data_IF_055776412692
#
_entry.id   IF_055776412692
#
_cell.length_a   1.000
_cell.length_b   1.000
_cell.length_c   1.000
_cell.angle_alpha   90.00
_cell.angle_beta   90.00
_cell.angle_gamma   90.00
#
_symmetry.space_group_name_H-M   'P 1'
#
loop_
_entity.id
_entity.type
_entity.pdbx_description
1 polymer ?
#
# COMPACT_ATOMS: atom_id res chain seq x y z
N UNK A 1 3.91 9.32 3.41
CA UNK A 1 5.49 9.51 3.67
C UNK A 1 5.45 8.83 5.59
N UNK A 2 4.53 8.38 6.07
CA UNK A 2 4.77 7.57 7.44
C UNK A 2 4.90 8.68 8.60
N UNK A 3 4.41 10.22 8.55
CA UNK A 3 4.52 10.73 9.35
C UNK A 3 3.33 11.03 10.52
N UNK A 4 2.50 10.42 10.11
CA UNK A 4 0.76 10.39 10.97
C UNK A 4 1.21 10.38 12.33
N UNK A 5 1.71 9.46 12.86
CA UNK A 5 1.79 8.79 14.43
C UNK A 5 0.80 7.62 14.98
N UNK A 6 0.23 6.86 13.39
CA UNK A 6 -0.61 6.08 13.19
C UNK A 6 0.64 4.76 13.80
N UNK A 7 -0.24 4.20 14.21
CA UNK A 7 0.75 2.44 14.93
C UNK A 7 0.82 1.80 13.36
N UNK A 8 1.68 0.65 13.19
CA UNK A 8 2.28 0.12 11.81
C UNK A 8 0.96 -0.80 11.31
N UNK A 9 0.28 -1.83 12.57
CA UNK A 9 -0.91 -1.94 11.91
C UNK A 9 -2.44 -1.83 12.34
N UNK A 10 -3.43 -2.04 12.24
CA UNK A 10 -4.76 -2.01 13.10
C UNK A 10 -4.35 -3.40 14.14
N UNK A 11 -5.07 -3.12 15.18
CA UNK A 11 -5.54 -3.77 16.05
C UNK A 11 -6.57 -4.59 16.19
N UNK A 12 -7.16 -5.42 14.94
CA UNK A 12 -7.64 -5.99 14.61
C UNK A 12 -7.24 -7.41 14.20
N UNK A 13 -7.86 -8.52 14.45
CA UNK A 13 -7.84 -9.98 13.96
C UNK A 13 -7.86 -10.08 12.27
N UNK A 14 -6.51 -9.88 11.71
CA UNK A 14 -6.66 -10.37 10.49
C UNK A 14 -7.14 -11.43 9.57
N UNK A 15 -7.91 -12.50 10.92
CA UNK A 15 -9.36 -13.52 9.87
C UNK A 15 -10.16 -13.00 10.31
N UNK A 16 -10.73 -11.96 10.89
CA UNK A 16 -11.82 -11.85 10.77
C UNK A 16 -12.00 -10.82 9.68
N UNK A 17 -13.09 -10.83 8.86
CA UNK A 17 -14.18 -9.90 7.61
C UNK A 17 -14.25 -8.68 8.47
N UNK A 18 -14.14 -7.58 7.80
CA UNK A 18 -14.27 -6.22 8.05
C UNK A 18 -15.03 -5.41 6.80
N UNK A 19 -15.85 -4.73 7.06
CA UNK A 19 -16.18 -3.64 6.16
C UNK A 19 -15.49 -2.42 5.79
N UNK A 20 -15.10 -1.47 5.15
CA UNK A 20 -14.72 -0.48 5.12
C UNK A 20 -14.67 0.66 6.17
N UNK A 21 -15.91 0.43 6.83
CA UNK A 21 -16.32 1.32 8.06
C UNK A 21 -15.33 0.81 9.36
N UNK A 22 -15.99 -0.47 9.72
CA UNK A 22 -15.33 -1.18 10.38
C UNK A 22 -14.10 -1.02 10.50
N UNK A 23 -13.53 -1.16 9.48
CA UNK A 23 -11.90 -0.72 9.59
C UNK A 23 -11.37 0.36 10.11
N UNK A 24 -12.10 1.15 8.96
CA UNK A 24 -11.66 2.56 9.80
C UNK A 24 -11.72 3.19 11.07
N UNK A 25 -12.96 2.50 11.40
CA UNK A 25 -13.82 2.86 13.17
C UNK A 25 -12.19 1.83 14.16
N UNK A 26 -11.70 0.79 13.26
CA UNK A 26 -10.69 0.65 14.03
C UNK A 26 -9.42 1.55 14.63
N UNK A 27 -8.85 1.80 13.07
CA UNK A 27 -8.01 2.99 12.91
C UNK A 27 -7.73 3.74 13.93
N UNK A 28 -9.10 4.92 13.67
CA UNK A 28 -9.33 5.85 14.08
C UNK A 28 -9.38 5.70 16.13
N UNK A 29 -9.72 4.28 16.43
CA UNK A 29 -9.70 4.21 17.90
C UNK A 29 -8.32 4.04 18.50
N UNK A 30 -7.12 3.93 17.52
CA UNK A 30 -6.05 4.09 17.83
C UNK A 30 -5.47 5.19 18.33
N UNK A 31 -4.46 4.79 19.51
CA UNK A 31 -3.90 5.85 20.36
C UNK A 31 -2.50 5.87 19.26
N UNK A 32 -2.29 7.61 18.83
CA UNK A 32 -1.09 7.88 18.09
C UNK A 32 0.25 7.58 18.85
N UNK A 33 1.12 7.02 18.36
CA UNK A 33 2.67 6.83 19.05
C UNK A 33 3.28 7.70 18.88
N UNK A 34 3.09 9.12 18.37
CA UNK A 34 3.67 10.56 18.45
C UNK A 34 2.50 10.96 17.77
N UNK A 35 3.43 12.64 18.26
CA UNK A 35 1.89 13.68 17.34
C UNK A 35 2.68 13.64 15.76
N UNK A 36 1.71 13.52 15.14
CA UNK A 36 1.79 13.75 13.47
C UNK A 36 2.89 15.03 13.24
N UNK A 37 3.74 14.58 12.51
CA UNK A 37 4.75 15.23 11.51
C UNK A 37 6.15 15.53 12.57
N UNK A 38 6.21 14.77 13.95
CA UNK A 38 6.78 15.29 15.10
C UNK A 38 8.02 13.95 14.78
N UNK A 39 7.24 12.43 14.09
CA UNK A 39 8.83 11.57 13.62
C UNK A 39 8.01 11.06 12.55
N UNK A 40 8.90 10.18 12.07
CA UNK A 40 8.38 9.38 10.53
C UNK A 40 8.93 7.91 11.44
N UNK A 41 7.53 7.26 11.27
CA UNK A 41 7.43 5.90 11.64
C UNK A 41 6.69 5.17 10.34
N UNK A 42 7.24 4.25 10.02
CA UNK A 42 6.39 3.12 9.09
C UNK A 42 5.22 2.80 9.50
N UNK A 43 4.14 2.56 8.63
CA UNK A 43 2.66 2.26 8.95
C UNK A 43 1.92 1.53 7.89
N UNK A 44 1.75 0.71 8.15
CA UNK A 44 0.40 0.24 7.11
C UNK A 44 -0.86 0.99 6.86
N UNK A 45 -1.55 1.47 8.05
CA UNK A 45 -2.44 2.15 8.45
C UNK A 45 -2.67 3.24 8.00
N UNK A 46 -1.43 4.09 7.37
CA UNK A 46 -1.34 5.25 6.92
C UNK A 46 -1.94 4.69 5.08
N UNK A 47 -1.82 3.94 4.51
CA UNK A 47 -1.92 3.64 3.47
C UNK A 47 -3.45 2.87 3.20
N UNK A 48 -3.62 2.06 4.42
CA UNK A 48 -5.26 1.86 4.52
C UNK A 48 -6.14 2.72 4.50
N UNK A 49 -5.85 4.02 5.81
CA UNK A 49 -6.65 5.14 5.13
C UNK A 49 -6.53 6.11 3.95
N UNK A 50 -5.70 5.66 3.11
CA UNK A 50 -5.24 6.23 1.81
C UNK A 50 -5.90 5.48 0.47
N UNK A 51 -6.21 4.56 0.61
CA UNK A 51 -7.18 3.68 0.10
C UNK A 51 -8.87 4.05 -0.11
N UNK A 52 -8.62 3.89 1.46
CA UNK A 52 -10.41 4.55 1.76
C UNK A 52 -10.57 5.92 1.15
N UNK A 53 -9.69 6.68 1.43
CA UNK A 53 -9.50 8.71 0.65
C UNK A 53 -9.51 8.04 -1.14
N UNK A 54 -8.99 7.34 -1.66
CA UNK A 54 -9.21 7.06 -2.80
C UNK A 54 -10.44 6.95 -3.10
N UNK A 55 -11.54 5.54 -2.45
CA UNK A 55 -12.78 5.40 -2.64
C UNK A 55 -13.98 6.73 -2.11
N UNK A 56 -13.43 7.70 -1.09
CA UNK A 56 -14.38 8.82 -0.59
C UNK A 56 -14.41 9.67 -2.25
N UNK A 57 -13.10 10.02 -2.65
CA UNK A 57 -12.96 10.87 -3.73
C UNK A 57 -13.35 10.74 -4.92
N UNK A 58 -13.18 9.26 -5.21
CA UNK A 58 -13.85 8.85 -6.57
C UNK A 58 -14.56 8.04 -6.65
N UNK A 59 -15.39 7.42 -6.01
CA UNK A 59 -16.11 6.53 -5.64
C UNK A 59 -16.01 5.49 -6.21
N UNK A 60 -14.68 5.39 -6.65
CA UNK A 60 -14.25 3.78 -7.02
C UNK A 60 -13.02 3.30 -6.03
N UNK A 61 -12.82 1.65 -5.77
CA UNK A 61 -11.95 0.70 -5.25
C UNK A 61 -10.92 1.11 -5.22
N UNK A 62 -9.78 1.52 -4.81
CA UNK A 62 -8.18 1.85 -4.83
C UNK A 62 -7.67 0.74 -5.88
N UNK A 63 -7.92 -0.77 -5.60
CA UNK A 63 -7.67 -1.42 -6.26
C UNK A 63 -8.09 -1.43 -8.38
N UNK A 64 -9.36 -1.31 -8.39
CA UNK A 64 -10.03 -0.72 -10.20
C UNK A 64 -9.20 0.45 -10.01
N UNK A 65 -9.25 1.79 -9.25
CA UNK A 65 -8.95 2.63 -9.36
C UNK A 65 -7.17 2.82 -10.15
N UNK A 66 -6.54 2.22 -9.46
CA UNK A 66 -4.93 2.08 -10.11
C UNK A 66 -4.62 0.92 -11.01
N UNK A 67 -5.96 -0.10 -11.41
CA UNK A 67 -5.62 -0.93 -12.20
C UNK A 67 -6.18 0.11 -13.88
N UNK A 68 -6.88 0.83 -13.68
CA UNK A 68 -7.62 1.68 -14.79
C UNK A 68 -6.26 2.82 -14.71
N UNK A 69 -5.70 3.47 -13.82
CA UNK A 69 -5.18 4.66 -14.01
C UNK A 69 -3.18 4.46 -14.21
N UNK A 70 -3.62 3.55 -13.40
CA UNK A 70 -1.85 3.46 -13.70
C UNK A 70 -1.26 1.81 -14.43
N UNK A 71 -1.76 0.36 -13.90
CA UNK A 71 -1.57 -0.78 -14.47
C UNK A 71 -1.48 -0.62 -16.18
N UNK A 72 -2.92 -0.48 -16.73
CA UNK A 72 -3.32 -0.61 -18.12
C UNK A 72 -2.82 0.26 -18.80
N UNK A 73 -2.23 1.44 -18.50
CA UNK A 73 -1.64 2.55 -19.42
C UNK A 73 -0.42 2.39 -19.30
N UNK A 74 0.55 1.68 -18.48
CA UNK A 74 1.63 1.26 -18.37
C UNK A 74 2.17 0.07 -18.96
N UNK A 75 1.00 -1.00 -19.52
CA UNK A 75 0.83 -2.24 -20.26
C UNK A 75 1.29 -3.21 -19.13
N UNK A 76 1.07 -3.23 -17.65
CA UNK A 76 1.35 -4.05 -16.90
C UNK A 76 0.14 -4.93 -17.43
N UNK A 77 0.21 -5.88 -17.66
CA UNK A 77 -0.89 -6.71 -18.01
C UNK A 77 -1.22 -7.69 -17.00
N UNK A 78 -0.97 -8.16 -15.94
CA UNK A 78 -0.89 -9.47 -15.34
C UNK A 78 -1.06 -8.60 -13.96
N UNK A 79 -0.57 -7.13 -13.61
CA UNK A 79 -1.29 -6.56 -12.50
C UNK A 79 -2.55 -6.46 -12.04
N UNK A 80 -2.91 -7.06 -11.17
CA UNK A 80 -4.19 -6.55 -10.59
C UNK A 80 -4.17 -7.12 -8.62
N UNK A 81 -5.25 -6.09 -7.94
CA UNK A 81 -5.72 -6.69 -6.67
C UNK A 81 -5.97 -8.19 -6.01
N UNK A 82 -5.27 -8.26 -5.15
CA UNK A 82 -5.21 -9.63 -4.55
C UNK A 82 -6.38 -9.94 -4.29
N UNK A 83 -7.36 -11.29 -5.19
CA UNK A 83 -8.90 -11.59 -4.87
C UNK A 83 -8.44 -13.02 -4.58
N UNK A 84 -8.89 -13.60 -3.25
CA UNK A 84 -8.57 -15.37 -2.87
C UNK A 84 -9.69 -16.04 -3.47
N UNK A 85 -10.80 -15.64 -4.40
CA UNK A 85 -11.87 -16.06 -4.92
C UNK A 85 -11.80 -16.72 -6.55
N UNK A 86 -10.51 -15.73 -6.86
CA UNK A 86 -10.00 -15.61 -8.36
C UNK A 86 -9.61 -16.87 -9.06
N UNK A 87 -9.47 -17.51 -9.69
CA UNK A 87 -8.25 -18.29 -10.26
C UNK A 87 -7.24 -17.67 -11.49
N UNK A 88 -6.35 -17.36 -10.12
CA UNK A 88 -4.61 -16.74 -10.96
C UNK A 88 -4.00 -17.62 -11.88
N UNK A 89 -4.06 -17.52 -13.32
CA UNK A 89 -3.04 -18.51 -13.90
C UNK A 89 -1.49 -18.15 -13.60
N UNK A 90 -0.83 -19.01 -13.29
CA UNK A 90 1.26 -18.76 -12.70
C UNK A 90 0.71 -18.58 -11.49
N UNK A 91 0.09 -18.01 -10.46
CA UNK A 91 0.17 -17.28 -9.28
C UNK A 91 1.07 -18.00 -8.59
N UNK A 92 2.09 -17.50 -7.96
CA UNK A 92 2.98 -18.35 -7.18
C UNK A 92 2.27 -18.22 -5.51
N UNK A 93 2.71 -19.27 -4.52
CA UNK A 93 2.19 -19.57 -3.45
C UNK A 93 2.85 -18.59 -2.62
N UNK A 94 2.50 -18.57 -1.24
CA UNK A 94 3.16 -17.74 -0.54
C UNK A 94 3.72 -18.53 0.49
N UNK A 95 5.15 -18.36 1.47
CA UNK A 95 5.43 -19.44 1.93
C UNK A 95 5.82 -18.61 3.07
N UNK A 96 6.21 -18.83 4.42
CA UNK A 96 6.91 -18.77 5.54
C UNK A 96 7.82 -19.47 5.62
N UNK A 97 9.23 -19.61 6.93
CA UNK A 97 10.04 -19.79 7.12
C UNK A 97 9.53 -20.13 8.95
N UNK A 98 9.17 -21.70 9.45
CA UNK A 98 9.20 -21.69 10.87
C UNK A 98 9.81 -22.57 11.21
N UNK A 99 11.15 -22.56 11.75
CA UNK A 99 11.96 -23.88 12.59
C UNK A 99 12.82 -24.01 11.49
N UNK A 100 13.26 -22.90 10.74
CA UNK A 100 14.42 -23.77 9.81
C UNK A 100 13.21 -24.12 8.31
N UNK A 101 12.19 -24.39 8.69
CA UNK A 101 11.59 -25.52 7.61
C UNK A 101 10.25 -24.28 6.70
N UNK A 102 10.16 -24.43 5.75
CA UNK A 102 9.18 -23.78 4.68
C UNK A 102 7.92 -24.46 5.31
N UNK A 103 7.13 -23.73 5.18
CA UNK A 103 5.66 -23.44 5.64
C UNK A 103 4.55 -22.71 4.60
N UNK A 104 3.49 -23.04 4.65
CA UNK A 104 2.51 -22.53 4.30
C UNK A 104 2.23 -20.94 4.41
N UNK A 105 2.39 -19.71 4.17
CA UNK A 105 1.86 -18.79 4.51
C UNK A 105 1.04 -18.73 5.25
N UNK A 106 0.63 -17.43 6.38
CA UNK A 106 -0.94 -18.04 7.02
C UNK A 106 -1.82 -17.09 6.53
N UNK A 107 -3.05 -18.00 6.54
CA UNK A 107 -4.37 -17.20 5.69
C UNK A 107 -4.50 -16.33 6.14
N UNK A 108 -4.80 -14.95 5.73
CA UNK A 108 -5.18 -13.66 5.76
C UNK A 108 -6.75 -13.07 5.63
N UNK A 109 -8.09 -12.42 6.15
CA UNK A 109 -9.41 -12.23 5.79
C UNK A 109 -8.93 -11.66 4.27
N UNK A 110 -10.03 -11.92 3.40
CA UNK A 110 -9.81 -10.75 2.31
C UNK A 110 -9.82 -9.75 2.25
N UNK A 111 -10.78 -8.92 3.20
CA UNK A 111 -10.89 -7.62 3.81
C UNK A 111 -8.86 -7.23 4.37
N UNK A 112 -8.46 -8.37 4.77
CA UNK A 112 -7.21 -7.63 5.44
C UNK A 112 -6.61 -7.65 4.27
N UNK A 113 -6.50 -8.50 3.39
CA UNK A 113 -5.97 -8.67 1.82
C UNK A 113 -6.34 -7.79 0.86
N UNK A 114 -7.30 -7.13 0.91
CA UNK A 114 -7.94 -6.00 0.00
C UNK A 114 -7.44 -4.25 0.13
N UNK A 115 -6.58 -4.17 1.11
CA UNK A 115 -5.96 -2.86 1.45
C UNK A 115 -5.08 -2.68 0.62
N UNK A 116 -5.15 -1.00 0.34
CA UNK A 116 -4.11 -0.50 -0.35
C UNK A 116 -3.07 -0.24 0.15
N UNK A 117 -2.14 -0.70 1.66
CA UNK A 117 -0.70 -1.51 2.15
C UNK A 117 -0.23 -2.02 1.61
N UNK A 118 -0.80 -2.97 0.35
CA UNK A 118 0.23 -3.85 -0.40
C UNK A 118 -0.79 -5.10 -1.14
N UNK A 119 -1.74 -5.05 -1.19
CA UNK A 119 -2.79 -5.83 -2.00
C UNK A 119 -2.28 -6.47 -3.21
N UNK A 120 -1.81 -6.81 -3.79
CA UNK A 120 -1.38 -6.32 -5.13
C UNK A 120 -0.44 -7.65 -5.75
N UNK A 121 -1.39 -8.63 -7.19
CA UNK A 121 -0.45 -8.87 -7.51
C UNK A 121 0.54 -8.29 -8.69
N UNK A 122 1.86 -9.00 -8.48
CA UNK A 122 2.99 -8.54 -9.84
C UNK A 122 3.59 -9.02 -10.28
N UNK A 123 3.61 -9.54 -11.94
CA UNK A 123 4.68 -10.03 -12.19
C UNK A 123 6.08 -9.32 -12.42
N UNK A 124 7.32 -10.47 -12.81
CA UNK A 124 8.20 -9.60 -12.85
C UNK A 124 8.26 -8.66 -13.94
N UNK A 125 7.64 -8.95 -15.30
CA UNK A 125 7.70 -7.97 -16.60
C UNK A 125 6.46 -6.48 -15.75
N UNK A 126 5.47 -7.14 -15.03
CA UNK A 126 4.83 -5.73 -14.73
C UNK A 126 5.68 -4.76 -13.97
N UNK A 127 6.64 -5.16 -13.18
CA UNK A 127 7.57 -4.86 -12.46
C UNK A 127 8.73 -4.26 -13.30
N UNK A 128 8.89 -4.39 -13.99
CA UNK A 128 9.46 -4.15 -15.27
C UNK A 128 9.22 -2.71 -16.24
N UNK A 129 7.87 -3.28 -16.27
CA UNK A 129 7.25 -2.08 -16.93
C UNK A 129 7.23 -0.68 -16.15
N UNK A 130 6.40 -0.99 -15.00
CA UNK A 130 6.50 -0.16 -14.01
C UNK A 130 7.74 0.89 -13.73
N UNK A 131 9.44 0.06 -13.58
CA UNK A 131 10.55 0.54 -13.64
C UNK A 131 10.74 1.48 -14.63
N UNK A 132 10.58 1.05 -15.71
CA UNK A 132 10.45 1.80 -16.94
C UNK A 132 9.73 2.92 -17.05
N UNK A 133 8.36 3.12 -16.28
CA UNK A 133 8.42 4.26 -15.95
C UNK A 133 8.55 5.08 -14.91
N UNK A 134 8.94 4.50 -14.02
CA UNK A 134 9.90 5.43 -13.11
C UNK A 134 10.97 6.83 -14.07
N UNK A 135 11.55 5.58 -14.91
CA UNK A 135 12.21 6.55 -15.60
C UNK A 135 11.89 7.89 -16.31
N UNK A 136 11.03 7.05 -17.37
CA UNK A 136 9.82 7.88 -18.20
C UNK A 136 9.06 8.96 -17.86
N UNK A 137 8.98 8.82 -16.33
CA UNK A 137 7.85 9.92 -15.31
C UNK A 137 6.78 10.35 -16.33
N UNK A 138 5.98 8.82 -16.40
CA UNK A 138 4.71 9.57 -17.51
C UNK A 138 3.37 9.12 -17.02
N UNK A 139 3.51 8.46 -15.90
CA UNK A 139 1.92 7.65 -15.05
C UNK A 139 1.40 9.01 -14.43
N UNK A 140 2.20 9.97 -13.58
CA UNK A 140 1.59 10.86 -13.29
C UNK A 140 2.64 12.57 -13.59
N UNK A 141 1.81 13.45 -13.34
CA UNK A 141 2.56 14.94 -13.51
C UNK A 141 3.51 15.37 -13.27
N UNK A 142 4.44 16.21 -13.91
CA UNK A 142 5.29 16.70 -13.68
C UNK A 142 5.62 17.18 -12.24
N UNK A 143 4.65 17.58 -11.84
CA UNK A 143 4.75 18.59 -10.27
C UNK A 143 4.74 17.21 -9.35
N UNK A 144 3.70 16.16 -9.15
CA UNK A 144 3.71 14.75 -8.97
C UNK A 144 4.91 14.33 -8.46
N UNK A 145 5.47 14.16 -9.28
CA UNK A 145 6.70 13.52 -9.44
C UNK A 145 7.79 14.24 -8.46
N UNK A 146 7.75 15.68 -9.01
CA UNK A 146 8.45 16.39 -8.12
C UNK A 146 8.12 16.07 -6.33
N UNK A 147 6.81 16.12 -6.32
CA UNK A 147 6.21 16.00 -4.87
C UNK A 147 6.57 14.76 -3.96
N UNK A 148 6.59 13.79 -4.99
CA UNK A 148 6.75 12.42 -4.61
C UNK A 148 8.21 12.35 -4.26
N UNK A 149 9.22 12.57 -5.02
CA UNK A 149 10.66 12.63 -4.60
C UNK A 149 11.50 13.77 -3.98
N UNK A 150 9.98 14.43 -3.22
CA UNK A 150 10.96 15.10 -1.80
C UNK A 150 10.90 14.23 -0.46
N UNK A 151 12.11 14.64 0.14
CA UNK A 151 12.05 13.51 1.69
C UNK A 151 11.10 14.44 2.26
N UNK A 152 10.69 13.22 3.35
CA UNK A 152 9.88 14.27 4.44
C UNK A 152 10.58 15.22 5.51
N UNK A 153 9.73 16.54 5.60
CA UNK A 153 10.44 17.57 6.36
C UNK A 153 9.54 17.81 7.66
N UNK A 154 9.96 16.82 9.23
CA UNK A 154 9.56 16.98 10.63
C UNK A 154 9.59 18.02 10.80
N UNK A 155 8.27 18.34 12.39
CA UNK A 155 8.16 19.39 12.70
C UNK A 155 9.11 20.47 13.03
N UNK A 156 10.37 19.10 13.72
CA UNK A 156 11.54 19.98 14.09
C UNK A 156 12.21 20.51 13.02
N UNK A 157 11.84 20.46 12.06
CA UNK A 157 12.85 20.81 10.61
C UNK A 157 13.57 20.07 10.08
N UNK A 158 14.08 18.97 10.58
CA UNK A 158 14.74 17.67 10.48
C UNK A 158 14.19 17.03 9.04
N UNK A 159 15.01 16.43 8.40
CA UNK A 159 14.55 15.40 7.38
C UNK A 159 15.33 14.26 7.30
N UNK A 160 13.85 13.63 6.93
CA UNK A 160 13.90 11.98 6.90
C UNK A 160 14.00 11.59 5.18
N UNK A 161 14.40 10.70 4.99
CA UNK A 161 14.92 10.69 3.28
C UNK A 161 13.91 9.55 3.24
N UNK A 162 12.39 10.16 3.01
CA UNK A 162 11.68 9.10 2.77
C UNK A 162 10.65 10.56 1.75
N UNK A 163 10.11 9.84 0.81
CA UNK A 163 9.38 10.67 -0.04
C UNK A 163 7.57 9.62 -0.14
N UNK A 164 6.70 9.93 -0.89
CA UNK A 164 5.41 9.15 -0.92
C UNK A 164 5.56 8.36 -1.38
N UNK A 165 6.10 7.28 -0.84
CA UNK A 165 6.12 5.97 -0.96
C UNK A 165 7.96 5.03 -1.11
N UNK A 166 8.84 6.21 -0.90
CA UNK A 166 10.15 6.00 -1.68
C UNK A 166 10.80 6.34 -0.65
N UNK A 167 12.19 5.31 -0.24
CA UNK A 167 13.20 5.84 -0.04
C UNK A 167 14.44 6.70 -0.90
N UNK A 168 14.47 7.89 -0.35
CA UNK A 168 15.64 8.97 -1.31
C UNK A 168 17.05 8.65 -0.89
N UNK A 169 17.85 7.96 -2.13
CA UNK A 169 19.34 8.09 -1.89
C UNK A 169 20.01 8.96 -1.85
#
# INVERSE_FOLDING_TARGET
NHTSGLPTTPNGNFRTEYTDDELLGIIYKLDLNFDAGSRWRFSYCNYIVLGFLIKRITGEYYADFVTERLFRPLGMQTAQPIDDMAIIPNRAAGYDIREGKPRNAQWISATANSTADGSLYLSALDYAAWGADLLGRKAVKAESWAAISQPARLASGRIYPYGFGWFQG
#
